data_IF_806409279016
#
_entry.id   IF_806409279016
#
_cell.length_a   1.000
_cell.length_b   1.000
_cell.length_c   1.000
_cell.angle_alpha   90.00
_cell.angle_beta   90.00
_cell.angle_gamma   90.00
#
_symmetry.space_group_name_H-M   'P 1'
#
loop_
_entity.id
_entity.type
_entity.pdbx_description
1 polymer ?
#
# COMPACT_ATOMS: atom_id res chain seq x y z
N UNK A 1 5.52 -6.04 -9.68
CA UNK A 1 4.49 -6.65 -10.73
C UNK A 1 3.02 -5.74 -10.06
N UNK A 2 2.88 -5.08 -11.39
CA UNK A 2 1.79 -4.71 -12.06
C UNK A 2 0.99 -5.38 -12.03
N UNK A 3 -0.59 -4.89 -11.54
CA UNK A 3 -1.88 -5.02 -11.74
C UNK A 3 -2.51 -4.71 -12.55
N UNK A 4 -2.21 -3.50 -12.57
CA UNK A 4 -2.76 -2.48 -14.07
C UNK A 4 -2.32 -1.48 -14.35
N UNK A 5 -2.23 -0.88 -15.31
CA UNK A 5 -1.01 0.02 -16.37
C UNK A 5 -1.47 1.26 -14.90
N UNK A 6 -0.49 2.03 -14.34
CA UNK A 6 0.26 2.68 -13.59
C UNK A 6 -0.11 2.63 -12.15
N UNK A 7 0.06 1.30 -11.46
CA UNK A 7 0.09 0.60 -10.60
C UNK A 7 2.00 -0.49 -10.31
N UNK A 8 2.11 -0.16 -8.91
CA UNK A 8 3.19 -0.79 -8.88
C UNK A 8 2.83 -1.52 -7.23
N UNK A 9 3.14 -2.64 -7.39
CA UNK A 9 2.92 -3.65 -5.99
C UNK A 9 5.00 -4.28 -5.75
N UNK A 10 4.80 -4.39 -4.88
CA UNK A 10 6.11 -4.90 -4.08
C UNK A 10 5.86 -6.06 -3.66
N UNK A 11 6.53 -7.15 -4.57
CA UNK A 11 6.41 -8.69 -3.72
C UNK A 11 7.55 -9.87 -4.12
N UNK A 12 7.66 -10.86 -3.65
CA UNK A 12 8.79 -11.53 -4.19
C UNK A 12 10.06 -11.12 -4.18
N UNK A 13 10.80 -10.62 -3.08
CA UNK A 13 11.75 -10.21 -2.93
C UNK A 13 12.97 -11.21 -2.59
N UNK A 14 12.34 -12.78 -1.80
CA UNK A 14 13.14 -13.30 -1.57
C UNK A 14 13.51 -14.53 -2.47
N UNK A 15 15.05 -14.50 -3.22
CA UNK A 15 15.68 -15.32 -4.07
C UNK A 15 15.30 -16.99 -3.65
N UNK A 16 15.38 -17.39 -4.73
CA UNK A 16 15.40 -19.35 -4.53
C UNK A 16 16.62 -19.50 -4.18
N UNK A 17 17.35 -19.06 -4.18
CA UNK A 17 18.49 -19.89 -3.68
C UNK A 17 18.89 -18.93 -2.34
N UNK A 18 18.14 -18.34 -1.41
CA UNK A 18 18.74 -18.10 -0.29
C UNK A 18 19.83 -17.60 0.26
N UNK A 19 20.56 -17.09 -0.57
CA UNK A 19 22.12 -17.05 -0.55
C UNK A 19 22.36 -15.66 -0.87
N UNK A 20 21.78 -14.59 -0.79
CA UNK A 20 21.55 -13.38 -0.74
C UNK A 20 22.21 -12.77 0.74
N UNK A 21 22.68 -11.49 0.43
CA UNK A 21 23.34 -10.84 2.07
C UNK A 21 22.27 -9.95 2.43
N UNK A 22 20.36 -9.67 1.51
CA UNK A 22 19.56 -9.36 2.29
C UNK A 22 18.73 -10.12 2.63
N UNK A 23 18.29 -9.89 4.15
CA UNK A 23 16.77 -10.42 4.46
C UNK A 23 15.76 -9.20 4.33
N UNK A 24 14.74 -10.25 3.65
CA UNK A 24 13.26 -9.47 3.95
C UNK A 24 12.46 -10.31 5.09
N UNK A 25 11.15 -9.17 5.36
CA UNK A 25 10.08 -9.57 6.05
C UNK A 25 9.01 -8.82 5.45
N UNK A 26 7.45 -9.07 4.97
CA UNK A 26 6.39 -8.70 5.00
C UNK A 26 6.07 -7.71 6.18
N UNK A 27 5.56 -6.73 6.23
CA UNK A 27 5.35 -5.77 7.64
C UNK A 27 3.78 -5.26 7.13
N UNK A 28 2.58 -5.82 7.79
CA UNK A 28 1.15 -5.76 7.23
C UNK A 28 0.75 -4.94 8.17
N UNK A 29 -0.21 -4.39 8.16
CA UNK A 29 -1.45 -4.00 8.72
C UNK A 29 -2.76 -4.01 8.20
N UNK A 30 -3.47 -4.74 9.36
CA UNK A 30 -4.77 -5.76 9.02
C UNK A 30 -5.49 -4.39 9.08
N UNK A 31 -6.55 -4.14 8.14
CA UNK A 31 -7.19 -3.28 7.41
C UNK A 31 -8.60 -3.82 7.87
N UNK A 32 -9.46 -2.97 8.76
CA UNK A 32 -10.71 -3.27 9.44
C UNK A 32 -12.15 -2.53 8.24
N UNK A 33 -13.56 -3.09 8.26
CA UNK A 33 -14.19 -2.05 7.63
C UNK A 33 -14.46 -0.74 8.37
N UNK A 34 -14.00 -0.79 9.93
CA UNK A 34 -14.21 0.60 10.72
C UNK A 34 -13.27 1.40 10.06
N UNK A 35 -12.11 1.00 9.60
CA UNK A 35 -11.31 1.93 9.32
C UNK A 35 -11.73 2.79 7.88
N UNK A 36 -12.16 2.50 7.09
CA UNK A 36 -13.37 2.91 5.98
C UNK A 36 -14.46 3.75 6.37
N UNK A 37 -15.28 4.18 7.75
CA UNK A 37 -16.11 4.51 8.00
C UNK A 37 -15.61 5.97 8.68
N UNK A 38 -14.50 5.64 9.42
CA UNK A 38 -14.34 6.61 10.21
C UNK A 38 -13.15 8.24 10.14
N UNK A 39 -13.89 7.98 8.42
CA UNK A 39 -13.60 9.58 7.53
C UNK A 39 -11.99 9.42 7.28
N UNK A 40 -11.01 8.55 8.05
CA UNK A 40 -9.92 9.04 7.77
C UNK A 40 -8.89 8.25 6.28
N UNK A 41 -10.13 7.67 5.26
CA UNK A 41 -10.01 7.52 4.46
C UNK A 41 -10.79 8.45 3.73
N UNK A 42 -9.80 9.57 3.84
CA UNK A 42 -10.45 10.74 2.80
C UNK A 42 -9.81 10.49 1.43
N UNK A 43 -10.57 9.52 0.47
CA UNK A 43 -10.12 9.94 -0.47
C UNK A 43 -10.76 11.19 -1.50
N UNK A 44 -10.23 11.52 -1.85
CA UNK A 44 -9.74 12.84 -2.41
C UNK A 44 -9.76 12.67 -4.05
N UNK A 45 -11.37 12.05 -4.24
CA UNK A 45 -11.81 12.84 -5.78
C UNK A 45 -13.20 12.62 -5.86
N UNK A 46 -14.31 13.70 -6.40
CA UNK A 46 -15.55 13.75 -6.42
C UNK A 46 -15.41 13.45 -7.69
N UNK A 47 -14.59 13.38 -8.70
CA UNK A 47 -14.13 13.02 -10.20
C UNK A 47 -14.00 11.17 -10.19
N UNK A 48 -13.30 10.26 -9.44
CA UNK A 48 -13.00 9.22 -8.91
C UNK A 48 -14.68 8.10 -8.48
N UNK A 49 -15.28 9.21 -7.28
CA UNK A 49 -16.35 8.37 -7.82
C UNK A 49 -17.43 9.01 -8.70
N UNK A 50 -17.48 9.73 -9.74
CA UNK A 50 -18.41 9.81 -10.76
C UNK A 50 -18.28 9.12 -11.76
N UNK A 51 -16.67 8.45 -11.79
CA UNK A 51 -16.08 8.01 -12.89
C UNK A 51 -16.55 6.40 -12.46
N UNK A 52 -16.53 6.12 -10.86
CA UNK A 52 -17.46 4.86 -10.31
C UNK A 52 -18.69 4.36 -11.24
N UNK A 53 -19.51 5.45 -10.47
CA UNK A 53 -20.59 5.30 -10.97
C UNK A 53 -21.08 4.89 -12.68
N UNK A 54 -20.43 5.82 -13.35
CA UNK A 54 -20.79 5.61 -14.46
C UNK A 54 -20.07 4.56 -15.19
N UNK A 55 -18.70 3.90 -14.36
CA UNK A 55 -19.05 2.45 -15.14
C UNK A 55 -19.78 1.50 -13.78
N UNK A 56 -20.15 1.24 -12.94
CA UNK A 56 -21.28 0.64 -12.72
C UNK A 56 -22.42 0.23 -13.64
N UNK A 57 -23.24 1.70 -14.11
CA UNK A 57 -24.16 1.71 -14.36
C UNK A 57 -23.98 1.60 -16.23
N UNK A 58 -22.80 1.80 -16.59
CA UNK A 58 -22.60 1.23 -17.99
C UNK A 58 -22.49 -0.57 -18.14
N UNK A 59 -21.95 -1.18 -16.72
CA UNK A 59 -22.26 -2.49 -16.54
C UNK A 59 -23.87 -2.86 -16.35
N UNK A 60 -24.31 -2.42 -15.69
CA UNK A 60 -25.97 -2.49 -15.37
C UNK A 60 -26.95 -1.17 -15.06
N UNK A 61 -27.18 -0.87 -16.28
CA UNK A 61 -28.27 0.32 -16.15
C UNK A 61 -29.60 0.55 -15.20
N UNK A 62 -29.96 -1.13 -14.96
CA UNK A 62 -31.13 -0.97 -14.40
C UNK A 62 -31.14 -0.99 -12.86
N UNK A 63 -29.63 -0.71 -11.95
CA UNK A 63 -29.37 -1.29 -11.15
C UNK A 63 -30.10 0.26 -9.98
N UNK A 64 -30.90 0.31 -9.45
CA UNK A 64 -31.20 1.06 -8.40
C UNK A 64 -30.28 1.87 -7.62
N UNK A 65 -31.09 3.15 -7.06
CA UNK A 65 -29.41 3.94 -6.31
C UNK A 65 -29.32 3.17 -4.47
N UNK A 66 -30.49 2.60 -4.11
CA UNK A 66 -29.81 1.93 -3.35
C UNK A 66 -28.61 0.67 -3.74
N UNK A 67 -29.04 -0.12 -4.50
CA UNK A 67 -28.03 -1.36 -5.04
C UNK A 67 -26.81 -0.72 -5.67
N UNK A 68 -26.96 0.11 -6.09
CA UNK A 68 -25.58 1.08 -6.59
C UNK A 68 -24.95 1.55 -5.19
N UNK A 69 -25.22 2.28 -4.05
CA UNK A 69 -24.95 2.08 -2.49
C UNK A 69 -23.65 1.34 -2.13
N UNK A 70 -24.66 -0.26 -2.07
CA UNK A 70 -24.63 -1.42 -1.76
C UNK A 70 -23.15 -1.87 -2.17
N UNK A 71 -23.14 -1.56 -3.52
CA UNK A 71 -22.01 -2.01 -4.48
C UNK A 71 -20.68 -1.54 -4.26
N UNK A 72 -20.77 0.20 -4.01
CA UNK A 72 -19.87 0.93 -3.89
C UNK A 72 -19.27 0.45 -2.32
N UNK A 73 -20.34 0.30 -1.13
CA UNK A 73 -19.43 -0.01 -0.27
C UNK A 73 -18.80 -1.37 -0.16
N UNK A 74 -19.48 -2.28 -0.81
CA UNK A 74 -18.55 -3.74 -0.98
C UNK A 74 -17.43 -3.62 -1.78
N UNK A 75 -17.24 -2.67 -2.92
CA UNK A 75 -15.69 -2.09 -3.83
C UNK A 75 -14.98 -1.50 -3.01
N UNK A 76 -15.42 -0.39 -2.30
CA UNK A 76 -14.60 0.08 -1.42
C UNK A 76 -13.11 -0.08 -0.84
N UNK A 77 -12.82 -1.25 -0.38
CA UNK A 77 -11.39 -2.13 0.40
C UNK A 77 -10.78 -2.17 -1.51
N UNK A 78 -11.33 -2.52 -2.41
CA UNK A 78 -10.72 -3.05 -3.69
C UNK A 78 -10.31 -1.63 -4.10
N UNK A 79 -11.05 -0.28 -3.78
CA UNK A 79 -10.60 0.90 -4.93
C UNK A 79 -9.61 1.31 -3.91
N UNK A 80 -10.00 1.05 -2.50
CA UNK A 80 -8.48 1.29 -2.10
C UNK A 80 -7.29 0.97 -2.25
N UNK A 81 -7.31 -0.17 -2.27
CA UNK A 81 -6.15 -1.07 -3.04
C UNK A 81 -5.25 -0.48 -3.86
N UNK A 82 -6.04 -0.16 -5.26
CA UNK A 82 -5.54 0.29 -6.36
C UNK A 82 -5.31 1.44 -6.05
N UNK A 83 -5.83 2.40 -5.52
CA UNK A 83 -5.31 3.36 -5.08
C UNK A 83 -3.75 3.52 -4.64
N UNK A 84 -3.64 2.86 -3.19
CA UNK A 84 -2.50 2.99 -2.73
C UNK A 84 -1.36 2.02 -3.89
N UNK A 85 -1.63 1.26 -4.61
CA UNK A 85 -0.89 0.50 -5.46
C UNK A 85 -0.42 1.69 -6.74
N UNK A 86 -1.47 2.92 -7.43
CA UNK A 86 -1.34 4.04 -8.09
C UNK A 86 -0.66 5.31 -7.28
N UNK A 87 -0.97 5.35 -6.18
CA UNK A 87 0.13 6.12 -5.08
C UNK A 87 1.49 5.62 -5.11
N UNK A 88 1.89 4.38 -5.23
CA UNK A 88 3.01 3.41 -5.01
C UNK A 88 3.46 4.24 -6.57
N UNK A 89 2.99 3.69 -7.93
CA UNK A 89 3.98 4.33 -8.95
C UNK A 89 3.92 5.33 -9.28
N UNK A 90 3.08 6.28 -8.57
CA UNK A 90 3.45 8.08 -8.82
C UNK A 90 4.24 8.22 -7.86
N UNK A 91 4.57 7.88 -6.78
CA UNK A 91 6.06 8.35 -6.18
C UNK A 91 6.89 7.26 -6.50
N UNK A 92 6.84 6.10 -7.37
CA UNK A 92 8.24 5.42 -7.51
C UNK A 92 8.43 6.04 -9.02
N UNK A 93 8.29 7.20 -9.33
CA UNK A 93 8.74 8.43 -10.73
C UNK A 93 8.05 7.37 -11.91
N UNK A 94 6.57 7.33 -11.46
CA UNK A 94 6.02 6.69 -12.71
C UNK A 94 6.35 5.40 -13.47
N UNK A 95 7.09 4.64 -13.15
CA UNK A 95 7.65 3.79 -13.66
C UNK A 95 7.63 1.45 -12.46
N UNK A 96 8.39 1.02 -12.75
CA UNK A 96 8.67 -0.10 -11.83
C UNK A 96 9.21 0.10 -10.55
N UNK A 97 10.22 1.27 -10.49
CA UNK A 97 10.74 1.87 -9.36
C UNK A 97 9.91 1.68 -8.08
N UNK A 98 10.28 1.30 -7.23
CA UNK A 98 9.48 1.35 -5.80
C UNK A 98 9.96 2.35 -5.12
N UNK A 99 8.89 3.35 -4.29
CA UNK A 99 8.91 3.99 -3.52
C UNK A 99 9.51 2.85 -1.94
N UNK A 100 10.70 4.32 -1.62
CA UNK A 100 11.27 3.47 -0.13
C UNK A 100 11.68 4.48 0.57
N UNK A 101 11.88 4.17 1.56
CA UNK A 101 12.19 5.13 2.84
C UNK A 101 13.09 4.20 4.16
N UNK A 102 14.17 4.68 4.83
CA UNK A 102 14.58 4.19 5.71
C UNK A 102 13.86 4.50 7.14
N UNK A 103 14.07 2.70 7.88
CA UNK A 103 12.97 2.38 8.72
C UNK A 103 13.10 3.89 10.26
N UNK A 104 14.17 3.75 10.16
CA UNK A 104 14.38 4.88 11.25
C UNK A 104 13.64 6.04 10.81
N UNK A 105 14.22 6.75 9.86
CA UNK A 105 13.70 7.86 9.42
C UNK A 105 12.07 7.61 8.99
N UNK A 106 11.11 6.87 8.91
CA UNK A 106 9.91 6.64 8.37
C UNK A 106 9.50 6.57 10.01
N UNK A 107 9.59 6.28 11.18
CA UNK A 107 9.36 6.22 12.64
C UNK A 107 9.56 7.69 13.34
N UNK A 108 10.31 8.35 12.48
CA UNK A 108 11.04 9.72 12.98
C UNK A 108 10.20 10.99 12.44
N UNK A 109 9.67 10.57 11.31
CA UNK A 109 8.68 11.21 10.10
C UNK A 109 9.96 11.87 9.46
N UNK A 110 10.84 11.90 8.93
CA UNK A 110 11.83 12.14 8.53
C UNK A 110 12.45 11.92 7.02
N UNK A 111 12.91 12.64 6.02
CA UNK A 111 13.01 12.62 5.03
C UNK A 111 14.33 11.39 4.87
N UNK A 112 14.74 10.40 4.04
CA UNK A 112 15.79 9.42 3.45
C UNK A 112 16.31 10.27 2.55
N UNK A 113 17.59 11.13 2.50
CA UNK A 113 17.87 11.59 1.26
C UNK A 113 18.88 10.67 0.50
N UNK A 114 19.37 9.36 0.78
CA UNK A 114 19.61 8.46 -0.01
C UNK A 114 19.16 6.85 1.07
N UNK A 115 19.54 5.85 0.01
CA UNK A 115 18.93 4.31 0.25
C UNK A 115 19.76 3.65 0.45
N UNK A 116 19.81 2.56 1.62
CA UNK A 116 20.54 1.53 0.93
C UNK A 116 20.68 0.21 0.16
N UNK A 117 21.62 0.00 -0.24
CA UNK A 117 21.48 -0.94 -1.38
C UNK A 117 20.20 -2.06 -0.64
N UNK A 118 19.56 -2.84 -1.90
CA UNK A 118 18.44 -3.57 -2.09
C UNK A 118 18.11 -4.83 -2.91
N UNK A 119 17.87 -5.84 -2.43
CA UNK A 119 17.54 -7.21 -3.73
C UNK A 119 16.42 -6.65 -4.58
N UNK A 120 15.43 -5.54 -4.75
CA UNK A 120 14.46 -5.15 -5.41
C UNK A 120 15.38 -4.40 -6.73
N UNK A 121 14.84 -5.54 -7.61
CA UNK A 121 15.53 -5.63 -9.37
C UNK A 121 15.39 -4.59 -9.71
N UNK A 122 14.13 -4.14 -9.57
CA UNK A 122 13.70 -2.75 -10.66
C UNK A 122 14.36 -1.30 -9.87
N UNK A 123 14.89 -1.29 -8.66
CA UNK A 123 14.93 -0.18 -7.91
C UNK A 123 14.21 0.94 -7.28
N UNK A 124 14.80 1.20 -6.29
CA UNK A 124 14.19 1.76 -5.43
C UNK A 124 14.56 3.55 -5.86
N UNK A 125 13.56 4.44 -5.09
CA UNK A 125 13.40 5.74 -5.03
C UNK A 125 12.99 5.96 -3.75
N UNK A 126 13.92 7.22 -3.25
CA UNK A 126 13.70 7.77 -2.20
C UNK A 126 12.12 8.69 -2.06
N UNK A 127 11.42 8.33 -1.44
CA UNK A 127 10.00 8.78 -1.07
C UNK A 127 9.29 8.57 0.31
N UNK A 128 8.77 9.91 0.65
CA UNK A 128 8.34 9.83 2.53
C UNK A 128 6.44 9.25 2.31
N UNK A 129 6.99 7.96 2.62
CA UNK A 129 5.94 6.57 3.14
C UNK A 129 5.12 7.41 3.99
N UNK A 130 6.04 8.10 5.15
CA UNK A 130 5.56 7.96 6.35
C UNK A 130 3.95 9.29 6.10
N UNK A 131 4.51 10.23 4.72
CA UNK A 131 3.66 11.29 4.51
C UNK A 131 2.57 10.97 3.88
N UNK A 132 2.75 10.29 2.63
CA UNK A 132 1.65 9.94 1.89
C UNK A 132 0.54 8.72 2.09
N UNK A 133 1.81 7.64 2.45
CA UNK A 133 0.74 6.41 3.35
C UNK A 133 -0.42 6.95 3.66
N UNK A 134 -1.70 6.49 3.91
CA UNK A 134 -2.74 6.47 4.73
C UNK A 134 -2.40 6.91 6.45
N UNK A 135 -3.02 7.45 6.97
CA UNK A 135 -2.03 8.20 8.52
C UNK A 135 -2.47 7.03 9.23
N UNK A 136 -3.49 6.20 9.23
CA UNK A 136 -3.91 5.48 10.19
C UNK A 136 -2.90 4.29 9.69
N UNK A 137 -2.40 3.68 8.78
CA UNK A 137 -1.65 2.86 8.38
C UNK A 137 0.15 3.30 8.72
N UNK A 138 0.46 4.63 8.49
CA UNK A 138 1.62 5.08 9.00
C UNK A 138 1.84 4.99 10.62
N UNK A 139 0.26 5.56 11.30
CA UNK A 139 0.99 5.25 12.54
C UNK A 139 1.12 4.08 13.33
N UNK A 140 0.16 2.60 12.42
CA UNK A 140 0.05 1.44 13.15
C UNK A 140 1.54 0.69 12.42
N UNK A 141 2.20 1.21 11.71
CA UNK A 141 3.46 0.56 11.17
C UNK A 141 4.39 1.07 12.50
N UNK A 142 4.52 2.44 12.13
CA UNK A 142 5.79 3.63 13.19
C UNK A 142 5.36 2.82 14.67
N UNK A 143 4.30 2.49 15.43
CA UNK A 143 4.14 1.79 16.44
C UNK A 143 4.39 0.41 16.55
N UNK A 144 3.91 -0.12 15.38
CA UNK A 144 4.67 -1.80 15.29
C UNK A 144 6.36 -1.87 15.26
N UNK A 145 6.63 -1.27 14.61
CA UNK A 145 8.00 -0.85 14.53
C UNK A 145 9.39 -0.45 15.51
N UNK A 146 8.59 0.69 16.30
CA UNK A 146 9.26 0.16 17.71
C UNK A 146 8.98 -0.03 18.73
N UNK A 147 7.66 -0.75 18.71
CA UNK A 147 7.14 -2.21 19.77
C UNK A 147 8.13 -3.38 19.37
N UNK A 148 8.74 -3.51 18.14
CA UNK A 148 9.79 -4.69 17.54
C UNK A 148 11.01 -4.05 17.95
N UNK A 149 11.30 -3.20 17.98
CA UNK A 149 12.78 -2.42 18.68
C UNK A 149 13.01 -2.31 20.00
N UNK A 150 11.88 -2.33 21.22
CA UNK A 150 12.15 -2.31 22.21
C UNK A 150 12.04 -3.99 22.58
N UNK A 151 11.63 -5.15 21.93
CA UNK A 151 11.34 -6.80 22.04
C UNK A 151 13.09 -6.81 21.52
N UNK A 152 13.64 -6.94 20.23
CA UNK A 152 14.67 -7.16 19.48
C UNK A 152 15.60 -5.57 19.27
N UNK A 153 16.65 -6.08 19.99
CA UNK A 153 17.46 -5.23 19.82
C UNK A 153 18.63 -5.07 18.59
N UNK A 154 18.71 -4.02 17.82
CA UNK A 154 18.75 -3.60 16.87
C UNK A 154 18.12 -4.00 15.49
N UNK A 155 16.92 -4.33 15.74
CA UNK A 155 15.47 -4.10 14.80
C UNK A 155 15.33 -2.71 14.29
N UNK A 156 15.13 -1.60 14.68
CA UNK A 156 15.17 -0.40 14.52
C UNK A 156 16.26 0.22 14.06
N UNK A 157 16.79 -0.04 12.60
CA UNK A 157 18.01 0.51 12.44
C UNK A 157 17.91 1.56 10.89
N UNK A 158 18.91 2.57 10.99
CA UNK A 158 18.71 2.86 9.70
C UNK A 158 19.39 1.70 8.55
N UNK A 159 19.84 0.86 8.76
CA UNK A 159 20.42 0.03 7.54
C UNK A 159 19.25 -0.60 7.00
N UNK A 160 17.97 -0.66 7.85
CA UNK A 160 16.69 -1.44 6.97
C UNK A 160 16.01 -0.29 6.09
N UNK A 161 15.26 -0.74 4.74
CA UNK A 161 14.77 0.06 3.63
C UNK A 161 13.33 -0.52 4.17
N UNK A 162 12.82 0.46 4.41
CA UNK A 162 11.10 0.12 3.91
C UNK A 162 10.72 0.43 2.53
N UNK A 163 10.23 -0.68 1.65
CA UNK A 163 9.57 -0.46 0.38
C UNK A 163 7.82 -0.53 -0.10
N UNK A 164 7.79 0.29 0.09
CA UNK A 164 6.57 0.32 -0.25
C UNK A 164 5.82 -0.16 -2.04
N UNK A 165 4.64 -0.79 -1.77
CA UNK A 165 3.60 -1.67 -0.81
C UNK A 165 3.22 -2.73 -1.13
N UNK A 166 3.68 -3.88 -0.93
CA UNK A 166 2.66 -5.38 -0.90
C UNK A 166 1.14 -5.41 -0.28
N UNK A 167 0.26 -4.58 -1.28
CA UNK A 167 -0.95 -5.07 -0.98
C UNK A 167 -2.17 -6.81 -1.20
N UNK A 168 -1.79 -7.51 -1.64
CA UNK A 168 -2.21 -8.02 -2.28
C UNK A 168 -1.85 -9.79 -1.38
N UNK A 169 -1.47 -9.41 -0.22
CA UNK A 169 -1.42 -10.58 0.71
C UNK A 169 -2.86 -11.57 1.15
N UNK A 170 -3.81 -10.55 0.88
CA UNK A 170 -5.06 -11.31 0.44
C UNK A 170 -6.19 -10.35 -0.18
N UNK A 171 -7.52 -11.33 -0.67
CA UNK A 171 -7.97 -10.90 -1.42
C UNK A 171 -9.01 -9.74 -0.66
N UNK A 172 -9.29 -8.20 -0.89
CA UNK A 172 -10.79 -7.49 -0.34
C UNK A 172 -11.76 -7.78 -0.57
N UNK A 173 -12.00 -8.53 -1.52
CA UNK A 173 -13.42 -9.11 -2.26
C UNK A 173 -13.70 -10.43 -2.42
N UNK A 174 -14.55 -11.67 -2.11
CA UNK A 174 -14.78 -12.84 -2.49
C UNK A 174 -15.89 -12.35 -3.42
N UNK A 175 -15.31 -13.38 -4.49
CA UNK A 175 -16.52 -13.78 -6.37
C UNK A 175 -17.15 -15.00 -5.46
N UNK A 176 -18.50 -14.97 -4.88
CA UNK A 176 -19.15 -15.88 -4.97
C UNK A 176 -19.53 -17.22 -6.22
N UNK A 177 -19.54 -18.56 -5.52
CA UNK A 177 -19.49 -19.57 -6.85
C UNK A 177 -20.72 -20.23 -6.28
N UNK A 178 -21.46 -20.35 -7.15
CA UNK A 178 -22.68 -21.41 -6.72
C UNK A 178 -22.16 -22.28 -6.63
#
# INVERSE_FOLDING_TARGET
AASGPEQVVVNGMSPSNRGSRWSNSGMVVEIQPEDFISGELKMESGELAAQQNAQLLAINPLLSNSQLSTLKTQLTPLHFQEELERQCWLQGGRRQTAPAQRMLDFTRKKLSFDLPESSYSPGLISSPLHFWMPDFISKRLSLGFQQFGRSSHGFLTNEAVMIGVETRTSSPVRIVRD
#
